data_IF_080246837188
#
_entry.id   IF_080246837188
#
_cell.length_a   1.000
_cell.length_b   1.000
_cell.length_c   1.000
_cell.angle_alpha   90.00
_cell.angle_beta   90.00
_cell.angle_gamma   90.00
#
_symmetry.space_group_name_H-M   'P 1'
#
loop_
_entity.id
_entity.type
_entity.pdbx_description
1 polymer ?
#
# COMPACT_ATOMS: atom_id res chain seq x y z
N UNK A 1 17.06 -4.18 7.79
CA UNK A 1 17.96 -3.30 7.68
C UNK A 1 19.04 -3.26 8.12
N UNK A 2 19.98 -3.69 6.70
CA UNK A 2 21.54 -3.96 6.67
C UNK A 2 22.30 -2.72 6.68
N UNK A 3 21.77 -2.04 6.07
CA UNK A 3 22.94 0.16 6.30
C UNK A 3 23.32 0.24 7.69
N UNK A 4 22.38 0.03 8.91
CA UNK A 4 22.58 0.08 9.73
C UNK A 4 24.06 0.92 10.54
N UNK A 5 24.71 -0.43 10.13
CA UNK A 5 26.05 -0.69 11.15
C UNK A 5 27.05 -0.27 9.89
N UNK A 6 27.29 0.62 8.97
CA UNK A 6 27.87 0.79 7.86
C UNK A 6 28.74 2.91 8.10
N UNK A 7 28.56 3.25 9.16
CA UNK A 7 29.05 4.46 9.07
C UNK A 7 30.05 4.72 8.67
N UNK A 8 29.93 6.30 8.36
CA UNK A 8 29.46 7.31 8.53
C UNK A 8 28.51 7.53 7.01
N UNK A 9 27.20 7.87 7.39
CA UNK A 9 26.02 8.01 6.52
C UNK A 9 26.30 9.78 6.11
N UNK A 10 25.72 9.80 4.67
CA UNK A 10 25.57 10.95 4.18
C UNK A 10 23.42 11.04 3.90
N UNK A 11 23.59 12.09 4.53
CA UNK A 11 21.75 12.01 4.32
C UNK A 11 21.82 12.95 2.85
N UNK A 12 20.81 12.50 1.99
CA UNK A 12 20.81 12.88 0.44
C UNK A 12 19.04 13.37 0.96
N UNK A 13 18.85 14.73 1.29
CA UNK A 13 17.73 15.45 0.76
C UNK A 13 16.70 15.19 -0.47
N UNK A 14 16.05 14.45 -0.25
CA UNK A 14 14.81 14.40 -1.67
C UNK A 14 13.63 15.59 -1.21
N UNK A 15 13.59 16.38 -2.44
CA UNK A 15 12.46 17.61 -2.15
C UNK A 15 11.28 16.27 -2.96
N UNK A 16 9.87 16.81 -2.08
CA UNK A 16 9.12 15.84 -2.90
C UNK A 16 7.86 17.13 -3.14
N UNK A 17 7.71 17.52 -4.73
CA UNK A 17 6.37 18.86 -4.96
C UNK A 17 5.51 17.81 -5.31
N UNK A 18 4.23 18.82 -6.12
CA UNK A 18 3.17 17.99 -6.38
C UNK A 18 2.63 16.60 -5.93
N UNK A 19 2.06 16.50 -4.77
CA UNK A 19 1.65 15.78 -3.86
C UNK A 19 -0.18 16.03 -4.65
N UNK A 20 -0.53 14.79 -4.91
CA UNK A 20 -1.98 15.23 -5.75
C UNK A 20 -2.63 14.18 -5.07
N UNK A 21 -4.22 14.22 -5.67
CA UNK A 21 -5.15 12.82 -4.90
C UNK A 21 -4.45 11.63 -5.56
N UNK A 22 -4.83 10.71 -4.83
CA UNK A 22 -4.76 9.24 -4.54
C UNK A 22 -5.22 8.60 -5.73
N UNK A 23 -5.96 9.31 -7.00
CA UNK A 23 -6.67 8.67 -8.00
C UNK A 23 -5.55 8.76 -9.35
N UNK A 24 -4.54 9.49 -9.11
CA UNK A 24 -3.87 9.60 -10.18
C UNK A 24 -2.43 8.91 -9.75
N UNK A 25 -1.88 8.15 -8.71
CA UNK A 25 -0.98 7.53 -7.89
C UNK A 25 -1.45 6.38 -8.96
N UNK A 26 -2.43 5.50 -9.33
CA UNK A 26 -1.99 4.51 -10.23
C UNK A 26 -2.78 4.30 -11.59
N UNK A 27 -2.01 5.47 -11.98
CA UNK A 27 -2.21 5.61 -13.28
C UNK A 27 -1.07 4.83 -14.62
N UNK A 28 -0.14 4.53 -14.37
CA UNK A 28 0.63 3.01 -14.89
C UNK A 28 0.64 1.92 -13.85
N UNK A 29 1.06 0.78 -14.74
CA UNK A 29 1.06 -0.50 -13.47
C UNK A 29 2.35 0.12 -12.90
N UNK A 30 2.41 -1.00 -11.73
CA UNK A 30 3.38 -1.25 -10.74
C UNK A 30 4.45 -2.20 -11.69
N UNK A 31 6.10 -1.31 -11.64
CA UNK A 31 7.06 -1.87 -12.25
C UNK A 31 7.66 -3.19 -11.69
N UNK A 32 7.50 -3.68 -10.59
CA UNK A 32 7.78 -4.17 -9.86
C UNK A 32 7.26 -5.62 -9.32
N UNK A 33 5.79 -5.22 -9.12
CA UNK A 33 4.98 -6.37 -8.81
C UNK A 33 3.53 -6.62 -10.37
N UNK A 34 3.66 -7.66 -11.15
CA UNK A 34 2.50 -8.09 -11.81
C UNK A 34 1.30 -7.95 -11.15
N UNK A 35 1.40 -8.28 -9.82
CA UNK A 35 -0.23 -9.04 -9.20
C UNK A 35 -0.51 -7.37 -8.37
N UNK A 36 0.10 -6.33 -8.69
CA UNK A 36 -0.45 -5.34 -7.95
C UNK A 36 -1.90 -4.95 -8.28
N UNK A 37 -2.11 -4.79 -9.37
CA UNK A 37 -3.59 -4.22 -10.00
C UNK A 37 -5.04 -5.57 -9.44
N UNK A 38 -4.48 -6.19 -8.78
CA UNK A 38 -5.51 -7.48 -8.40
C UNK A 38 -5.18 -6.90 -6.82
N UNK A 39 -3.78 -6.93 -6.29
CA UNK A 39 -3.61 -6.23 -4.63
C UNK A 39 -4.80 -5.19 -4.23
N UNK A 40 -4.60 -4.42 -5.14
CA UNK A 40 -5.53 -3.02 -4.71
C UNK A 40 -6.64 -3.51 -5.33
N UNK A 41 -7.40 -4.04 -5.76
CA UNK A 41 -8.92 -4.43 -5.99
C UNK A 41 -9.58 -5.15 -4.95
N UNK A 42 -8.78 -6.09 -3.93
CA UNK A 42 -8.62 -6.31 -2.72
C UNK A 42 -8.84 -5.45 -2.08
N UNK A 43 -7.94 -4.77 -2.10
CA UNK A 43 -7.65 -3.52 -0.67
C UNK A 43 -9.01 -2.95 -0.85
N UNK A 44 -9.65 -2.07 -2.10
CA UNK A 44 -10.31 -1.65 -1.89
C UNK A 44 -12.29 -2.23 -1.97
N UNK A 45 -11.96 -3.69 -2.31
CA UNK A 45 -13.16 -4.50 -2.01
C UNK A 45 -13.42 -4.46 -0.33
N UNK A 46 -12.31 -4.72 0.35
CA UNK A 46 -12.01 -4.50 1.89
C UNK A 46 -12.78 -3.14 2.47
N UNK A 47 -12.25 -1.97 1.98
CA UNK A 47 -12.64 -0.74 2.04
C UNK A 47 -14.24 -0.43 1.89
N UNK A 48 -14.73 -1.16 0.72
CA UNK A 48 -15.90 -1.17 0.38
C UNK A 48 -17.03 -1.71 1.85
N UNK A 49 -16.43 -2.84 1.69
CA UNK A 49 -17.07 -3.70 2.87
C UNK A 49 -17.03 -2.74 4.32
N UNK A 50 -15.63 -2.53 4.54
CA UNK A 50 -15.71 -1.86 5.98
C UNK A 50 -16.55 -0.56 6.16
N UNK A 51 -16.56 0.16 5.06
CA UNK A 51 -17.87 0.98 4.36
C UNK A 51 -19.26 0.98 5.10
N UNK A 52 -19.64 0.21 5.00
CA UNK A 52 -20.72 -0.52 4.85
C UNK A 52 -21.52 -1.18 5.79
N UNK A 53 -20.21 -2.40 6.71
CA UNK A 53 -20.64 -3.17 7.53
C UNK A 53 -19.80 -2.49 8.92
N UNK A 54 -18.55 -1.53 8.86
CA UNK A 54 -18.42 -1.44 9.83
C UNK A 54 -16.87 -1.84 9.92
N UNK A 55 -15.75 -1.70 10.51
CA UNK A 55 -14.13 -1.86 10.31
C UNK A 55 -14.01 -3.96 11.15
N UNK A 56 -15.05 -3.84 11.90
CA UNK A 56 -14.97 -5.31 12.06
C UNK A 56 -15.14 -6.24 10.88
N UNK A 57 -15.94 -5.73 9.71
CA UNK A 57 -16.73 -6.69 8.81
C UNK A 57 -15.93 -7.53 8.22
N UNK A 58 -14.81 -7.66 8.05
CA UNK A 58 -13.68 -8.27 7.35
C UNK A 58 -12.77 -9.21 8.48
N UNK A 59 -12.92 -10.25 9.26
CA UNK A 59 -11.95 -10.94 9.83
C UNK A 59 -11.07 -11.52 9.01
N UNK A 60 -9.49 -11.28 9.39
CA UNK A 60 -8.99 -12.39 8.91
C UNK A 60 -8.41 -13.21 9.21
N UNK A 61 -9.10 -14.62 8.53
CA UNK A 61 -8.83 -15.62 9.25
C UNK A 61 -9.08 -17.17 8.55
N UNK A 62 -8.31 -18.43 8.44
CA UNK A 62 -8.81 -19.83 8.39
C UNK A 62 -9.94 -20.30 8.99
N UNK A 63 -11.23 -19.14 9.24
CA UNK A 63 -12.44 -19.46 10.15
C UNK A 63 -13.33 -20.48 9.65
N UNK A 64 -12.52 -21.37 8.86
CA UNK A 64 -13.60 -22.59 8.09
C UNK A 64 -12.44 -23.77 8.93
N UNK A 65 -13.11 -24.13 9.88
CA UNK A 65 -12.54 -26.12 10.32
C UNK A 65 -14.33 -26.63 10.45
#
# INVERSE_FOLDING_TARGET
DTAASEGPFRLIGVGISELGPAADADLSGDLLDPQAARRQAAERATDAIRARYGSGAILKGRAIR
#
